data_IF_933101903623
#
_entry.id   IF_933101903623
#
_cell.length_a   1.000
_cell.length_b   1.000
_cell.length_c   1.000
_cell.angle_alpha   90.00
_cell.angle_beta   90.00
_cell.angle_gamma   90.00
#
_symmetry.space_group_name_H-M   'P 1'
#
loop_
_entity.id
_entity.type
_entity.pdbx_description
1 polymer ?
#
# COMPACT_ATOMS: atom_id res chain seq x y z
N UNK A 1 14.33 4.55 -38.40
CA UNK A 1 14.16 5.64 -37.46
C UNK A 1 12.94 5.92 -36.97
N UNK A 2 12.07 6.28 -38.07
CA UNK A 2 10.44 6.37 -38.27
C UNK A 2 9.64 5.33 -37.35
N UNK A 3 9.72 3.99 -37.30
CA UNK A 3 9.33 3.18 -36.36
C UNK A 3 9.50 3.57 -34.64
N UNK A 4 10.49 3.85 -34.57
CA UNK A 4 11.70 4.48 -33.42
C UNK A 4 10.71 5.42 -32.56
N UNK A 5 10.40 6.29 -33.21
CA UNK A 5 10.27 7.55 -33.42
C UNK A 5 8.13 7.79 -33.16
N UNK A 6 7.45 6.10 -33.56
CA UNK A 6 6.08 6.45 -33.58
C UNK A 6 6.00 5.89 -32.55
N UNK A 7 6.45 5.05 -31.85
CA UNK A 7 6.52 4.29 -30.43
C UNK A 7 6.50 5.11 -29.52
N UNK A 8 7.63 5.90 -29.87
CA UNK A 8 8.06 7.30 -28.74
C UNK A 8 6.99 7.71 -28.60
N UNK A 9 6.01 8.27 -29.98
CA UNK A 9 5.07 8.83 -29.57
C UNK A 9 3.76 8.15 -29.03
N UNK A 10 3.58 7.72 -29.37
CA UNK A 10 2.40 6.37 -29.03
C UNK A 10 2.59 6.07 -27.38
N UNK A 11 3.61 5.81 -26.75
CA UNK A 11 4.22 6.41 -25.44
C UNK A 11 4.19 7.39 -24.41
N UNK A 12 4.13 8.14 -25.29
CA UNK A 12 4.10 9.79 -24.79
C UNK A 12 2.76 10.04 -24.11
N UNK A 13 2.22 9.28 -25.52
CA UNK A 13 0.22 10.02 -25.12
C UNK A 13 -0.74 8.94 -24.44
N UNK A 14 0.00 7.82 -24.25
CA UNK A 14 -0.43 6.63 -23.40
C UNK A 14 -0.16 7.39 -21.99
N UNK A 15 1.24 7.66 -21.85
CA UNK A 15 1.84 8.20 -20.14
C UNK A 15 0.68 9.43 -20.07
N UNK A 16 0.25 10.11 -21.05
CA UNK A 16 -0.40 11.45 -21.33
C UNK A 16 -1.73 11.38 -20.67
N UNK A 17 -1.88 10.33 -21.17
CA UNK A 17 -3.76 9.94 -21.00
C UNK A 17 -3.61 8.69 -19.45
N UNK A 18 -2.81 8.52 -19.14
CA UNK A 18 -2.52 7.72 -17.75
C UNK A 18 -2.44 8.98 -16.64
N UNK A 19 -1.99 9.66 -17.19
CA UNK A 19 -1.58 11.08 -15.97
C UNK A 19 -2.77 11.75 -16.00
N UNK A 20 -3.89 12.49 -17.01
CA UNK A 20 -4.67 12.31 -16.88
C UNK A 20 -5.89 11.88 -16.20
N UNK A 21 -5.73 10.62 -15.91
CA UNK A 21 -6.96 9.94 -15.60
C UNK A 21 -6.73 9.51 -14.23
N UNK A 22 -5.52 10.15 -13.64
CA UNK A 22 -4.54 9.53 -12.16
C UNK A 22 -5.19 10.32 -11.25
N UNK A 23 -5.69 9.79 -9.95
CA UNK A 23 -5.38 10.50 -8.72
C UNK A 23 -3.89 10.14 -8.35
N UNK A 24 -3.42 10.93 -7.42
CA UNK A 24 -2.41 10.66 -6.04
C UNK A 24 -2.89 11.04 -4.85
N UNK A 25 -2.46 9.96 -4.06
CA UNK A 25 -3.20 9.93 -2.65
C UNK A 25 -2.00 9.66 -1.51
N UNK A 26 -2.69 10.08 0.02
CA UNK A 26 -1.77 10.22 0.77
C UNK A 26 -2.41 9.91 2.14
N UNK A 27 -2.38 9.13 2.56
CA UNK A 27 -2.78 8.34 3.58
C UNK A 27 -2.62 8.93 5.07
N UNK A 28 -3.62 10.09 5.28
CA UNK A 28 -3.64 11.06 6.43
C UNK A 28 -2.91 9.90 7.78
N UNK A 29 -3.52 8.50 8.10
CA UNK A 29 -3.29 7.88 9.33
C UNK A 29 -2.04 7.68 9.46
N UNK A 30 -1.29 7.46 8.05
CA UNK A 30 0.26 6.86 8.10
C UNK A 30 0.98 8.21 8.57
N UNK A 31 0.61 9.40 7.80
CA UNK A 31 1.52 10.83 8.07
C UNK A 31 1.12 11.19 9.45
N UNK A 32 0.19 11.01 10.30
CA UNK A 32 0.16 11.13 11.78
C UNK A 32 0.79 9.97 12.75
N UNK A 33 1.38 8.47 12.11
CA UNK A 33 2.33 8.04 12.62
C UNK A 33 3.98 8.13 11.99
N UNK A 34 3.75 9.04 11.50
CA UNK A 34 5.36 9.07 10.77
C UNK A 34 5.73 8.02 9.60
N UNK A 35 4.86 7.48 8.89
CA UNK A 35 4.99 6.71 7.96
C UNK A 35 4.47 7.13 6.89
N UNK A 36 6.00 7.10 5.45
CA UNK A 36 5.78 7.38 4.67
C UNK A 36 5.00 7.02 3.32
N UNK A 37 3.94 7.87 2.76
CA UNK A 37 3.39 6.87 1.90
C UNK A 37 2.47 7.53 0.58
N UNK A 38 2.90 7.20 -0.15
CA UNK A 38 2.06 8.02 -1.63
C UNK A 38 1.44 6.81 -2.62
N UNK A 39 0.47 6.91 -2.84
CA UNK A 39 -0.30 6.27 -3.77
C UNK A 39 -0.91 6.81 -4.85
N UNK A 40 -0.99 5.98 -6.29
CA UNK A 40 -1.12 6.60 -7.49
C UNK A 40 -2.12 5.35 -7.97
N UNK A 41 -3.50 6.21 -8.30
CA UNK A 41 -4.74 5.39 -8.71
C UNK A 41 -5.24 5.89 -10.44
N UNK A 42 -5.52 5.01 -11.02
CA UNK A 42 -5.53 5.24 -12.28
C UNK A 42 -6.30 4.57 -12.64
N UNK A 43 -7.82 5.08 -14.12
CA UNK A 43 -8.76 4.90 -14.32
C UNK A 43 -8.68 3.64 -15.59
N UNK A 44 -8.66 2.78 -15.24
CA UNK A 44 -8.95 1.56 -16.31
C UNK A 44 -10.14 1.36 -17.15
N UNK A 45 -11.55 1.56 -16.73
CA UNK A 45 -12.79 1.18 -17.34
C UNK A 45 -13.11 2.24 -16.56
N UNK A 46 -15.07 2.33 -17.13
CA UNK A 46 -16.06 3.44 -16.38
C UNK A 46 -15.80 2.68 -14.61
N UNK A 47 -15.94 1.73 -14.57
CA UNK A 47 -15.84 1.02 -13.29
C UNK A 47 -15.00 0.33 -12.28
N UNK A 48 -13.83 0.83 -13.37
CA UNK A 48 -12.87 -0.15 -12.60
C UNK A 48 -11.45 1.38 -12.48
N UNK A 49 -10.39 0.60 -11.54
CA UNK A 49 -9.45 1.32 -10.93
C UNK A 49 -8.36 0.67 -11.05
N UNK A 50 -7.18 0.55 -10.85
CA UNK A 50 -6.05 0.16 -10.63
C UNK A 50 -5.43 1.17 -9.24
N UNK A 51 -5.04 0.58 -8.42
CA UNK A 51 -4.16 1.64 -7.22
C UNK A 51 -2.70 1.15 -6.88
N UNK A 52 -1.62 1.54 -7.23
CA UNK A 52 -0.51 1.34 -6.73
C UNK A 52 0.03 2.12 -5.75
N UNK A 53 0.36 1.29 -4.29
CA UNK A 53 0.69 2.14 -3.05
C UNK A 53 2.09 1.65 -2.94
N UNK A 54 2.96 2.94 -2.15
CA UNK A 54 4.21 2.52 -1.77
C UNK A 54 4.24 2.99 -0.29
N UNK A 55 4.53 2.31 0.21
CA UNK A 55 4.72 2.55 2.38
C UNK A 55 6.02 2.43 2.61
N UNK A 56 6.72 3.35 3.43
CA UNK A 56 7.63 3.65 4.27
C UNK A 56 7.98 3.92 5.82
N UNK A 57 8.23 2.56 6.34
CA UNK A 57 8.48 3.32 7.95
C UNK A 57 9.77 3.50 7.91
N UNK A 58 9.92 4.46 8.17
CA UNK A 58 11.66 4.99 8.95
C UNK A 58 12.05 4.46 10.41
N UNK A 59 11.16 4.32 10.80
CA UNK A 59 11.21 3.76 12.52
C UNK A 59 12.30 2.69 12.87
N UNK A 60 12.74 3.37 13.54
CA UNK A 60 14.39 2.25 13.56
C UNK A 60 13.75 1.19 14.77
N UNK A 61 13.16 1.67 15.78
CA UNK A 61 12.34 1.22 17.08
C UNK A 61 11.11 2.53 17.22
N UNK A 62 10.06 1.93 17.89
CA UNK A 62 8.99 2.56 18.34
C UNK A 62 8.53 1.57 19.88
N UNK A 63 8.95 2.57 20.73
CA UNK A 63 8.72 2.09 22.45
C UNK A 63 9.96 0.40 22.28
N UNK A 64 11.17 0.94 21.69
CA UNK A 64 12.29 -0.28 21.74
C UNK A 64 11.63 -1.44 20.96
N UNK A 65 10.58 -1.20 20.21
CA UNK A 65 10.20 -2.25 19.24
C UNK A 65 11.00 -1.69 17.97
N UNK A 66 11.44 -2.57 17.55
CA UNK A 66 11.36 -2.43 15.66
C UNK A 66 10.10 -2.44 15.32
N UNK A 67 10.65 -1.30 14.49
CA UNK A 67 9.51 -0.92 13.13
C UNK A 67 10.10 -0.48 12.04
N UNK A 68 10.61 -0.87 11.53
CA UNK A 68 11.28 -0.52 10.25
C UNK A 68 10.81 -1.35 8.92
N UNK A 69 9.87 -0.85 7.85
CA UNK A 69 9.47 -1.54 7.06
C UNK A 69 9.36 -1.24 5.55
N UNK A 70 9.16 -2.02 4.22
CA UNK A 70 8.80 -1.21 3.21
C UNK A 70 7.88 -2.15 2.50
N UNK A 71 7.40 -1.44 1.97
CA UNK A 71 5.80 -2.59 1.46
C UNK A 71 5.50 -2.00 -0.15
N UNK A 72 4.90 -2.48 -1.12
CA UNK A 72 4.42 -2.31 -2.20
C UNK A 72 2.88 -3.37 -2.52
N UNK A 73 1.97 -2.14 -2.91
CA UNK A 73 0.93 -3.01 -3.07
C UNK A 73 -0.05 -2.34 -3.91
N UNK A 74 -0.63 -3.53 -5.23
CA UNK A 74 -1.34 -3.40 -6.31
C UNK A 74 -2.52 -3.54 -5.66
N UNK A 75 -3.78 -2.90 -6.35
CA UNK A 75 -4.80 -3.18 -5.85
C UNK A 75 -6.07 -2.96 -7.35
N UNK A 76 -6.84 -4.31 -7.24
CA UNK A 76 -7.84 -3.74 -8.61
C UNK A 76 -9.00 -3.14 -7.70
N UNK A 77 -9.91 -2.10 -8.22
CA UNK A 77 -10.96 -2.07 -7.59
C UNK A 77 -12.20 -1.48 -8.34
N UNK A 78 -13.05 -2.34 -7.61
CA UNK A 78 -14.40 -1.69 -8.83
C UNK A 78 -15.56 -1.31 -7.55
N UNK A 79 -16.25 -0.07 -8.77
CA UNK A 79 -16.89 1.14 -8.69
C UNK A 79 -18.06 0.84 -8.97
N UNK A 80 -19.45 0.20 -8.50
CA UNK A 80 -20.77 0.08 -8.86
C UNK A 80 -21.35 1.50 -9.68
N UNK A 81 -21.16 2.70 -8.89
CA UNK A 81 -21.51 3.73 -9.54
C UNK A 81 -20.77 4.93 -10.21
N UNK A 82 -19.15 4.20 -10.81
CA UNK A 82 -18.37 4.33 -11.71
C UNK A 82 -17.08 4.89 -11.07
N UNK A 83 -15.95 4.18 -11.53
CA UNK A 83 -14.95 4.78 -11.42
C UNK A 83 -14.41 6.10 -10.84
N UNK A 84 -14.04 5.77 -9.05
CA UNK A 84 -13.74 7.55 -7.95
C UNK A 84 -15.14 7.65 -7.64
N UNK A 85 -16.18 7.29 -7.65
CA UNK A 85 -17.76 7.57 -7.04
C UNK A 85 -18.17 6.68 -6.08
N UNK A 86 -18.14 7.13 -5.05
CA UNK A 86 -18.78 6.41 -3.82
C UNK A 86 -17.79 5.22 -3.50
N UNK A 87 -18.71 3.91 -2.98
CA UNK A 87 -18.46 2.89 -2.62
C UNK A 87 -17.45 1.85 -3.72
N UNK A 88 -16.70 1.31 -3.16
CA UNK A 88 -15.99 0.21 -3.90
C UNK A 88 -15.20 -0.74 -3.46
N UNK A 89 -15.19 -1.80 -3.76
CA UNK A 89 -14.78 -3.41 -3.70
C UNK A 89 -13.53 -3.43 -4.49
N UNK A 90 -12.26 -3.85 -3.78
CA UNK A 90 -10.86 -4.06 -3.95
C UNK A 90 -10.82 -5.46 -3.87
N UNK A 91 -9.89 -6.02 -4.62
CA UNK A 91 -8.59 -6.69 -4.27
C UNK A 91 -7.49 -6.26 -4.39
N UNK A 92 -6.60 -6.56 -3.52
CA UNK A 92 -5.26 -6.22 -3.25
C UNK A 92 -3.83 -7.64 -3.38
N UNK A 93 -3.20 -7.10 -3.86
CA UNK A 93 -1.67 -7.59 -3.41
C UNK A 93 -0.46 -7.31 -3.24
N UNK A 94 0.64 -7.58 -2.07
CA UNK A 94 1.36 -6.93 -1.51
C UNK A 94 2.70 -7.37 -1.64
N UNK A 95 3.92 -6.76 -1.30
CA UNK A 95 5.27 -7.31 -1.16
C UNK A 95 5.91 -6.33 0.06
N UNK A 96 6.21 -7.13 1.18
CA UNK A 96 7.06 -6.61 2.11
C UNK A 96 7.91 -6.83 1.97
N UNK A 97 9.19 -5.63 2.30
CA UNK A 97 10.53 -5.89 1.81
C UNK A 97 10.95 -5.27 3.29
N UNK A 98 12.54 -5.50 3.96
CA UNK A 98 12.93 -5.21 4.80
C UNK A 98 12.23 -4.95 6.35
N UNK A 99 11.08 -5.93 6.68
CA UNK A 99 10.47 -6.60 7.89
C UNK A 99 12.00 -6.57 8.77
N UNK A 100 11.50 -5.23 10.03
CA UNK A 100 12.29 -5.51 11.20
C UNK A 100 10.98 -5.01 12.19
N UNK A 101 10.41 -6.71 12.60
CA UNK A 101 9.13 -6.12 13.33
C UNK A 101 9.24 -6.59 14.61
N UNK A 102 8.76 -6.15 15.91
CA UNK A 102 8.06 -7.10 17.08
C UNK A 102 6.50 -7.64 16.39
N UNK A 103 6.18 -8.76 16.49
CA UNK A 103 4.75 -9.20 16.45
C UNK A 103 4.03 -8.46 17.51
N UNK A 104 2.40 -7.79 17.83
CA UNK A 104 1.62 -7.56 18.74
C UNK A 104 1.74 -8.32 20.26
N UNK A 105 1.96 -9.50 19.60
CA UNK A 105 1.92 -10.95 21.04
C UNK A 105 3.47 -11.16 21.68
N UNK A 106 4.57 -10.56 20.99
CA UNK A 106 6.11 -10.15 21.38
C UNK A 106 6.45 -8.65 21.64
N UNK A 107 5.72 -8.00 21.88
CA UNK A 107 5.86 -6.34 22.74
C UNK A 107 6.28 -6.42 24.33
N UNK A 108 6.05 -7.22 25.14
CA UNK A 108 6.97 -7.52 26.10
C UNK A 108 7.69 -8.91 26.09
N UNK A 109 8.40 -9.33 25.15
CA UNK A 109 9.15 -10.17 24.82
C UNK A 109 10.23 -9.88 24.31
N UNK A 110 11.42 -9.94 24.98
CA UNK A 110 13.33 -9.48 23.93
C UNK A 110 13.22 -9.78 22.82
N UNK A 111 12.26 -9.92 21.88
CA UNK A 111 12.42 -10.60 20.47
C UNK A 111 11.80 -9.40 19.91
N UNK A 112 12.40 -9.90 18.40
CA UNK A 112 11.76 -9.23 16.78
C UNK A 112 12.46 -10.27 15.54
N UNK A 113 11.28 -9.61 15.03
CA UNK A 113 11.76 -10.93 13.64
C UNK A 113 12.56 -9.89 12.33
N UNK A 114 13.17 -10.94 11.69
CA UNK A 114 13.76 -9.97 10.47
C UNK A 114 12.98 -10.87 9.15
N UNK A 115 12.66 -9.96 8.12
CA UNK A 115 12.39 -11.07 7.04
C UNK A 115 11.47 -10.08 6.09
N UNK A 116 10.80 -11.12 4.88
CA UNK A 116 10.22 -10.37 3.99
C UNK A 116 8.69 -11.36 3.92
N UNK A 117 7.79 -10.45 3.35
CA UNK A 117 6.43 -11.16 3.40
C UNK A 117 5.44 -11.17 1.92
N UNK A 118 4.62 -11.44 1.95
CA UNK A 118 3.72 -11.62 1.17
C UNK A 118 2.27 -11.41 1.62
N UNK A 119 0.99 -10.91 0.57
CA UNK A 119 0.08 -10.56 1.47
C UNK A 119 -0.99 -10.52 0.17
N UNK A 120 -2.43 -10.67 0.33
CA UNK A 120 -3.50 -10.88 -0.66
C UNK A 120 -4.24 -10.87 0.29
N UNK A 121 -5.69 -9.68 -0.39
CA UNK A 121 -6.99 -9.91 0.37
C UNK A 121 -8.30 -9.27 -0.92
N UNK A 122 -9.19 -8.28 0.37
CA UNK A 122 -9.81 -7.48 -0.26
C UNK A 122 -10.21 -6.29 0.64
N UNK A 123 -11.00 -5.48 -0.01
CA UNK A 123 -10.98 -4.12 0.54
C UNK A 123 -11.90 -3.73 0.36
N UNK A 124 -12.58 -2.83 1.49
CA UNK A 124 -13.85 -2.20 1.57
C UNK A 124 -13.36 -0.57 1.60
N UNK A 125 -14.00 0.09 0.66
CA UNK A 125 -13.80 1.48 1.05
C UNK A 125 -14.65 2.22 -0.03
N UNK A 126 -14.77 3.84 0.39
CA UNK A 126 -15.89 4.71 -0.18
C UNK A 126 -15.15 5.83 -0.42
N UNK A 127 -15.10 6.68 -1.51
CA UNK A 127 -14.44 7.40 -1.80
C UNK A 127 -15.94 8.83 -1.79
N UNK A 128 -15.23 9.98 -1.44
CA UNK A 128 -15.74 11.28 -0.88
C UNK A 128 -15.51 11.89 -2.02
N UNK A 129 -16.26 12.85 -3.08
CA UNK A 129 -15.70 13.76 -3.82
C UNK A 129 -16.30 15.04 -3.02
N UNK A 130 -14.88 15.63 -3.28
CA UNK A 130 -14.99 17.45 -2.34
C UNK A 130 -15.17 18.37 -3.64
N UNK A 131 -14.21 18.12 -4.75
CA UNK A 131 -14.08 18.72 -5.96
C UNK A 131 -14.05 18.64 -7.49
N UNK A 132 -14.05 18.95 -8.23
CA UNK A 132 -12.92 18.46 -9.32
C UNK A 132 -11.94 17.55 -9.51
N UNK A 133 -11.23 18.20 -8.24
CA UNK A 133 -9.53 17.91 -8.18
C UNK A 133 -9.13 16.94 -6.80
N UNK A 134 -10.22 17.49 -5.65
CA UNK A 134 -10.10 17.23 -4.70
C UNK A 134 -11.07 15.65 -4.36
N UNK A 135 -10.53 14.44 -3.36
CA UNK A 135 -11.61 13.96 -2.85
C UNK A 135 -10.76 13.38 -1.48
N UNK A 136 -11.68 12.60 -0.78
CA UNK A 136 -11.47 11.67 0.43
C UNK A 136 -11.80 10.23 0.00
N UNK A 137 -10.82 9.33 0.31
CA UNK A 137 -10.80 8.06 0.31
C UNK A 137 -10.87 7.41 1.89
N UNK A 138 -11.82 7.22 1.83
CA UNK A 138 -12.12 5.61 3.33
C UNK A 138 -11.96 4.23 3.21
N UNK A 139 -11.35 3.59 3.82
CA UNK A 139 -11.10 2.34 3.25
C UNK A 139 -10.11 1.35 4.80
N UNK A 140 -10.99 0.28 4.47
CA UNK A 140 -10.28 -1.09 5.52
C UNK A 140 -10.03 -2.47 4.56
N UNK A 141 -9.18 -2.97 4.91
CA UNK A 141 -8.70 -4.04 4.10
C UNK A 141 -8.43 -5.38 5.00
N UNK A 142 -8.56 -6.70 4.32
CA UNK A 142 -8.27 -7.79 5.81
C UNK A 142 -8.25 -8.96 4.77
N UNK A 143 -6.99 -9.37 5.21
CA UNK A 143 -6.46 -10.26 4.16
C UNK A 143 -5.31 -11.36 5.04
N UNK A 144 -4.84 -12.33 4.37
CA UNK A 144 -4.42 -13.07 4.03
C UNK A 144 -2.91 -12.67 4.06
N UNK A 145 -1.84 -12.72 4.97
CA UNK A 145 -0.50 -12.52 4.87
C UNK A 145 0.54 -14.10 5.06
N UNK A 146 1.71 -14.36 4.56
CA UNK A 146 2.29 -15.07 5.11
C UNK A 146 3.92 -14.28 5.07
N UNK A 147 4.88 -14.44 5.76
CA UNK A 147 5.85 -13.86 5.99
C UNK A 147 6.89 -14.94 6.38
N UNK A 148 8.45 -14.72 5.59
CA UNK A 148 8.95 -16.04 5.93
C UNK A 148 10.54 -14.89 7.05
N UNK A 149 11.13 -15.58 7.96
CA UNK A 149 12.04 -14.56 8.63
C UNK A 149 12.63 -15.40 9.67
N UNK A 150 13.99 -14.87 10.08
CA UNK A 150 14.50 -15.14 11.22
C UNK A 150 14.11 -13.96 12.68
N UNK A 151 14.54 -14.99 13.77
CA UNK A 151 14.12 -14.59 15.31
C UNK A 151 15.18 -14.30 15.79
N UNK A 152 15.27 -12.99 16.42
CA UNK A 152 16.74 -12.94 17.08
C UNK A 152 15.91 -11.85 18.54
N UNK A 153 16.72 -11.97 19.43
CA UNK A 153 16.90 -11.36 20.39
C UNK A 153 16.81 -9.73 20.70
N UNK A 154 16.86 -9.08 21.50
CA UNK A 154 17.52 -7.89 21.35
C UNK A 154 18.04 -7.55 22.09
N UNK A 155 18.14 -7.63 22.99
CA UNK A 155 19.37 -7.30 24.29
C UNK A 155 20.55 -8.05 23.72
N UNK A 156 20.68 -9.27 23.18
CA UNK A 156 21.66 -10.10 23.20
C UNK A 156 22.14 -10.06 22.04
N UNK A 157 21.02 -9.59 20.60
CA UNK A 157 21.45 -10.17 19.03
C UNK A 157 20.82 -11.16 18.92
N UNK A 158 21.43 -12.55 19.95
CA UNK A 158 21.10 -13.74 19.27
C UNK A 158 20.37 -14.11 18.55
N UNK A 159 20.37 -15.63 17.73
CA UNK A 159 18.65 -15.74 16.87
C UNK A 159 18.35 -16.96 17.84
N UNK A 160 17.60 -16.79 17.93
CA UNK A 160 16.44 -17.94 19.09
C UNK A 160 15.75 -19.00 18.17
N UNK A 161 15.54 -18.27 16.44
CA UNK A 161 14.82 -19.01 15.61
C UNK A 161 15.17 -18.75 14.65
N UNK A 162 15.80 -20.04 13.83
CA UNK A 162 16.28 -20.01 11.98
C UNK A 162 15.24 -19.54 11.56
N UNK A 163 15.82 -20.22 10.05
CA UNK A 163 14.95 -19.60 9.19
C UNK A 163 13.14 -20.40 9.31
N UNK A 164 12.20 -19.83 9.36
CA UNK A 164 11.08 -20.18 9.97
C UNK A 164 10.14 -19.29 8.83
N UNK A 165 8.88 -19.68 8.45
CA UNK A 165 7.47 -19.08 8.14
C UNK A 165 5.99 -19.09 8.73
N UNK A 166 5.61 -17.87 8.89
CA UNK A 166 4.36 -18.28 9.50
C UNK A 166 2.81 -17.44 8.34
N UNK A 167 1.71 -18.21 8.41
CA UNK A 167 0.52 -17.04 7.42
C UNK A 167 -0.35 -17.11 8.52
N UNK A 168 -1.15 -15.98 8.52
CA UNK A 168 -1.98 -15.19 9.61
C UNK A 168 -2.87 -14.25 9.22
N UNK A 169 -4.72 -14.53 8.78
CA UNK A 169 -5.23 -13.17 8.94
C UNK A 169 -5.49 -12.28 9.80
N UNK A 170 -5.69 -11.07 8.78
CA UNK A 170 -5.19 -9.95 9.20
C UNK A 170 -6.13 -8.62 9.15
N UNK A 171 -6.80 -7.64 9.72
CA UNK A 171 -6.55 -5.98 9.09
C UNK A 171 -5.01 -5.71 8.97
N UNK A 172 -5.68 -5.41 7.17
CA UNK A 172 -4.18 -4.80 6.65
C UNK A 172 -3.61 -3.40 6.26
N UNK A 173 -4.80 -2.95 5.92
CA UNK A 173 -4.98 -1.43 5.54
C UNK A 173 -6.23 -0.93 6.63
N UNK A 174 -5.75 0.41 6.97
CA UNK A 174 -6.48 0.93 7.46
C UNK A 174 -6.36 2.77 6.74
N UNK A 175 -7.50 2.88 6.20
CA UNK A 175 -7.23 5.20 5.76
C UNK A 175 -8.27 5.94 5.92
N UNK A 176 -7.65 7.05 5.67
CA UNK A 176 -8.23 8.28 4.80
C UNK A 176 -7.57 8.47 4.79
N UNK A 177 -7.51 8.61 3.05
CA UNK A 177 -6.42 9.28 2.21
C UNK A 177 -7.04 10.75 1.64
N UNK A 178 -6.54 11.53 1.53
CA UNK A 178 -6.75 13.08 0.44
C UNK A 178 -6.20 12.57 -0.76
N UNK A 179 -6.78 12.45 -1.57
CA UNK A 179 -6.88 12.24 -3.26
C UNK A 179 -6.59 13.60 -3.70
N UNK A 180 -5.89 13.45 -4.99
CA UNK A 180 -5.81 14.33 -5.98
C UNK A 180 -5.57 13.95 -7.33
N UNK A 181 -6.64 14.75 -8.32
CA UNK A 181 -6.81 14.31 -9.58
C UNK A 181 -5.40 15.04 -10.41
N UNK A 182 -5.28 14.36 -11.19
CA UNK A 182 -4.39 14.63 -12.18
C UNK A 182 -4.97 14.97 -13.15
N UNK A 183 -4.55 15.88 -14.42
CA UNK A 183 -5.41 16.41 -15.31
C UNK A 183 -5.60 18.10 -15.21
N UNK A 184 -5.64 18.91 -16.63
CA UNK A 184 -6.60 20.10 -16.64
C UNK A 184 -7.69 19.91 -16.87
N UNK A 185 -8.64 21.15 -16.72
CA UNK A 185 -10.25 20.81 -16.27
C UNK A 185 -10.46 20.79 -17.38
#
# INVERSE_FOLDING_TARGET
MKRKLLLLTLLALSLSAVQAQTQLKWNALYWAMGVVNMSAETKLADKWTFNGDAVYSPWKSIEGNPMRFGQLIVEGRYYPKGAFNGLYLGGYGSYHRLFKFTKWNYINHDKYQKGNGMSFGATLGYQVKINDRWAVDLFASYGWQHSRYKGYIKSTGEMYVGKNASAEWLPYKLGASFAYRLGKR
#
